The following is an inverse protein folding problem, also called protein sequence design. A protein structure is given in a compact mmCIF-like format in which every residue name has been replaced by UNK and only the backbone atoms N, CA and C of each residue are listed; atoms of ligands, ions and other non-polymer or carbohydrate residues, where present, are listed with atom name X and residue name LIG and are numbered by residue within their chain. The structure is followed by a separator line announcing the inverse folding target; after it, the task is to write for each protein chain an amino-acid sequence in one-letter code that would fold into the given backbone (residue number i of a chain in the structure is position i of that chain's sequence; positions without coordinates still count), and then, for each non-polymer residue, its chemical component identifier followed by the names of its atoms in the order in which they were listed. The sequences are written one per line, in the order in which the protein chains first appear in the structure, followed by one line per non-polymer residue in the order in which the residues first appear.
data_IF_623003599614
#
_entry.id   IF_623003599614
#
_cell.length_a   1.000
_cell.length_b   1.000
_cell.length_c   1.000
_cell.angle_alpha   90.00
_cell.angle_beta   90.00
_cell.angle_gamma   90.00
#
_symmetry.space_group_name_H-M   'P 1'
#
loop_
_entity.id
_entity.type
_entity.pdbx_description
1 polymer ?
#
# COMPACT_ATOMS: atom_id res chain seq x y z
N UNK A 1 -30.30 12.04 -3.15
CA UNK A 1 -30.48 10.25 -2.24
C UNK A 1 -31.30 9.93 -1.86
N UNK A 2 -31.60 8.70 -2.89
CA UNK A 2 -32.91 7.33 -2.54
C UNK A 2 -32.38 7.26 -1.34
N UNK A 3 -33.68 7.46 -0.72
CA UNK A 3 -33.43 6.53 1.12
C UNK A 3 -33.86 5.05 0.67
N UNK A 4 -33.01 4.41 0.95
CA UNK A 4 -32.80 2.71 1.12
C UNK A 4 -33.76 2.34 1.82
N UNK A 5 -34.47 1.74 1.62
CA UNK A 5 -35.00 0.49 2.62
C UNK A 5 -34.29 -0.23 3.67
N UNK A 6 -34.77 -0.78 4.54
CA UNK A 6 -33.73 -1.58 5.54
C UNK A 6 -33.04 -2.79 4.67
N UNK A 7 -33.72 -3.40 4.66
CA UNK A 7 -33.62 -4.70 3.54
C UNK A 7 -32.44 -4.22 2.24
N UNK A 8 -32.76 -3.25 1.89
CA UNK A 8 -31.59 -3.30 0.76
C UNK A 8 -30.40 -2.32 0.77
N UNK A 9 -30.41 -1.71 2.35
CA UNK A 9 -28.79 -1.52 2.94
C UNK A 9 -28.44 -2.64 3.18
N UNK A 10 -29.36 -3.79 4.12
CA UNK A 10 -28.89 -5.27 4.79
C UNK A 10 -28.06 -6.05 3.61
N UNK A 11 -28.72 -5.69 2.59
CA UNK A 11 -28.01 -6.61 1.01
C UNK A 11 -27.05 -6.08 0.67
N UNK A 12 -26.67 -4.99 0.22
CA UNK A 12 -26.10 -3.84 0.19
C UNK A 12 -24.12 -4.02 0.96
N UNK A 13 -24.65 -3.92 2.02
CA UNK A 13 -23.82 -4.49 2.93
C UNK A 13 -23.16 -5.62 2.92
N UNK A 14 -24.23 -6.85 3.10
CA UNK A 14 -23.96 -8.22 2.13
C UNK A 14 -22.81 -8.37 1.46
N UNK A 15 -23.35 -7.68 -0.16
CA UNK A 15 -22.66 -8.25 -1.03
C UNK A 15 -21.33 -6.96 -0.98
N UNK A 16 -21.01 -6.13 -0.25
CA UNK A 16 -20.01 -5.25 -0.34
C UNK A 16 -19.02 -5.89 0.80
N UNK A 17 -19.60 -7.12 1.91
CA UNK A 17 -18.81 -7.46 2.52
C UNK A 17 -18.32 -8.59 1.80
N UNK A 18 -19.13 -9.19 0.87
CA UNK A 18 -18.91 -11.11 0.08
C UNK A 18 -17.72 -10.39 -0.94
N UNK A 19 -17.76 -9.12 -1.90
CA UNK A 19 -17.00 -8.59 -2.39
C UNK A 19 -15.69 -8.14 -1.56
N UNK A 20 -15.67 -8.15 -0.32
CA UNK A 20 -14.46 -7.57 0.56
C UNK A 20 -13.63 -9.08 0.60
N UNK A 21 -14.51 -9.74 1.16
CA UNK A 21 -14.15 -11.40 1.77
C UNK A 21 -13.01 -11.96 0.57
N UNK A 22 -14.39 -12.32 -0.39
CA UNK A 22 -13.91 -12.60 -1.51
C UNK A 22 -12.50 -11.71 -2.83
N UNK A 23 -12.19 -10.65 -2.70
CA UNK A 23 -10.72 -10.20 -2.93
C UNK A 23 -9.85 -10.29 -1.61
N UNK A 24 -10.44 -10.72 -0.32
CA UNK A 24 -9.09 -11.17 0.52
C UNK A 24 -8.91 -12.26 0.20
N UNK A 25 -9.54 -13.03 -0.48
CA UNK A 25 -9.36 -14.98 -0.75
C UNK A 25 -8.39 -14.67 -2.14
N UNK A 26 -8.26 -13.84 -2.67
CA UNK A 26 -7.69 -13.86 -4.01
C UNK A 26 -6.61 -12.94 -3.58
N UNK A 27 -5.32 -13.76 -3.89
CA UNK A 27 -4.07 -13.44 -3.92
C UNK A 27 -3.88 -12.13 -4.04
N UNK A 28 -4.28 -10.85 -4.91
CA UNK A 28 -4.08 -9.81 -5.53
C UNK A 28 -5.00 -8.49 -4.48
N UNK A 29 -5.50 -8.99 -3.51
CA UNK A 29 -5.82 -8.57 -1.96
C UNK A 29 -4.68 -8.55 -0.89
N UNK A 30 -4.81 -7.54 0.16
CA UNK A 30 -3.83 -7.53 1.53
C UNK A 30 -4.83 -6.84 2.05
N UNK A 31 -5.28 -7.48 3.20
CA UNK A 31 -6.39 -6.97 4.24
C UNK A 31 -5.27 -6.30 5.43
N UNK A 32 -5.00 -5.15 5.54
CA UNK A 32 -4.60 -4.68 6.65
C UNK A 32 -5.86 -3.58 8.03
N UNK A 33 -5.79 -4.25 8.97
CA UNK A 33 -6.60 -3.47 10.32
C UNK A 33 -5.67 -2.32 10.58
N UNK A 34 -6.67 -1.42 10.22
CA UNK A 34 -5.99 0.38 10.60
C UNK A 34 -6.61 0.85 12.56
N UNK A 35 -5.35 0.48 13.21
CA UNK A 35 -5.66 0.70 14.78
C UNK A 35 -6.05 2.17 14.76
N UNK A 36 -4.99 3.50 14.22
CA UNK A 36 -4.56 4.23 14.71
C UNK A 36 -5.28 5.90 13.13
N UNK A 37 -6.08 6.69 13.49
CA UNK A 37 -5.95 7.43 12.01
C UNK A 37 -4.80 7.77 11.38
N UNK A 38 -3.19 7.77 11.62
CA UNK A 38 -2.52 7.56 10.83
C UNK A 38 -2.02 6.72 9.73
N UNK A 39 -2.60 5.55 10.21
CA UNK A 39 -2.98 4.42 9.44
C UNK A 39 -3.36 4.22 8.33
N UNK A 40 -4.94 4.71 8.91
CA UNK A 40 -5.65 4.94 8.03
C UNK A 40 -5.66 5.84 6.86
N UNK A 41 -4.93 6.93 7.01
CA UNK A 41 -4.51 8.12 6.12
C UNK A 41 -3.18 7.18 5.35
N UNK A 42 -2.62 6.45 5.97
CA UNK A 42 -1.04 6.13 5.14
C UNK A 42 -1.48 4.91 4.23
N UNK A 43 -2.95 4.45 4.29
CA UNK A 43 -3.54 3.04 2.99
C UNK A 43 -4.00 4.14 2.39
N UNK A 44 -4.81 5.36 2.58
CA UNK A 44 -5.66 5.89 1.74
C UNK A 44 -4.55 6.44 0.62
N UNK A 45 -3.42 6.69 1.26
CA UNK A 45 -2.41 7.35 0.49
C UNK A 45 -1.75 6.31 -0.68
N UNK A 46 -1.36 4.86 -0.20
CA UNK A 46 -0.85 4.17 -0.69
C UNK A 46 -2.49 3.69 -1.66
N UNK A 47 -3.26 3.63 -1.52
CA UNK A 47 -4.49 3.12 -2.31
C UNK A 47 -4.45 4.47 -3.43
N UNK A 48 -4.24 5.31 -3.23
CA UNK A 48 -4.31 6.77 -4.72
C UNK A 48 -3.05 6.35 -5.29
N UNK A 49 -1.85 6.70 -4.78
CA UNK A 49 -0.74 5.81 -5.21
C UNK A 49 -0.45 4.83 -6.39
N UNK A 50 -1.18 3.96 -5.81
CA UNK A 50 -1.62 2.65 -6.67
C UNK A 50 -2.18 3.01 -7.99
N UNK A 51 -3.02 3.34 -7.61
CA UNK A 51 -4.16 4.16 -9.22
C UNK A 51 -3.07 5.06 -9.70
N UNK A 52 -2.41 5.42 -9.69
CA UNK A 52 -1.67 6.42 -10.12
C UNK A 52 -0.65 5.82 -10.67
N UNK A 53 -0.02 5.30 -10.40
CA UNK A 53 1.54 4.42 -10.61
C UNK A 53 1.18 3.65 -11.62
N UNK A 54 -0.16 2.71 -11.71
CA UNK A 54 -0.99 1.73 -12.68
C UNK A 54 -0.75 2.91 -14.25
N UNK A 55 -1.76 3.88 -13.79
CA UNK A 55 -2.20 4.96 -14.78
C UNK A 55 -0.85 5.41 -15.67
N UNK A 56 0.59 5.73 -15.03
CA UNK A 56 1.33 6.30 -15.29
C UNK A 56 2.30 5.26 -16.03
N UNK A 57 2.35 3.99 -15.26
CA UNK A 57 3.63 2.93 -16.10
C UNK A 57 2.08 2.81 -17.74
N UNK A 58 1.42 2.53 -18.18
CA UNK A 58 0.06 2.00 -18.85
C UNK A 58 0.12 3.13 -20.00
N UNK A 59 0.64 4.38 -19.75
CA UNK A 59 0.55 5.48 -20.54
C UNK A 59 1.58 5.78 -20.64
N UNK A 60 2.40 5.12 -20.74
CA UNK A 60 3.99 6.10 -20.65
C UNK A 60 4.04 5.53 -21.63
N UNK A 61 4.92 7.05 -22.65
CA UNK A 61 5.37 7.29 -23.62
C UNK A 61 3.83 7.57 -24.85
N UNK A 62 2.60 7.22 -24.52
CA UNK A 62 1.65 7.07 -25.57
C UNK A 62 0.80 8.49 -24.97
N UNK A 63 0.41 8.37 -23.21
CA UNK A 63 -0.53 9.94 -22.88
C UNK A 63 0.67 10.81 -22.22
N UNK A 64 1.74 10.02 -21.58
CA UNK A 64 3.18 10.94 -20.43
C UNK A 64 4.12 10.51 -21.06
N UNK A 65 4.69 11.66 -21.01
CA UNK A 65 6.62 11.36 -21.43
C UNK A 65 7.06 10.23 -20.90
N UNK A 66 7.78 9.77 -20.93
CA UNK A 66 9.22 8.69 -20.77
C UNK A 66 9.76 9.28 -19.28
N UNK A 67 10.42 10.18 -19.22
CA UNK A 67 10.93 11.23 -18.52
C UNK A 67 10.62 11.51 -17.15
N UNK A 68 9.21 12.16 -17.68
CA UNK A 68 8.74 12.30 -16.29
C UNK A 68 7.75 11.50 -16.17
N UNK A 69 7.56 10.61 -16.33
CA UNK A 69 7.11 8.91 -15.61
C UNK A 69 7.90 8.34 -14.77
N UNK A 70 9.34 8.47 -15.24
CA UNK A 70 10.33 7.80 -14.80
C UNK A 70 10.63 8.66 -13.43
N UNK A 71 10.20 10.02 -13.58
CA UNK A 71 10.70 11.09 -12.24
C UNK A 71 9.36 10.96 -11.32
N UNK A 72 8.41 10.59 -11.69
CA UNK A 72 7.52 10.37 -10.36
C UNK A 72 7.49 8.89 -9.76
N UNK A 73 7.87 7.50 -10.33
CA UNK A 73 8.15 6.87 -10.12
C UNK A 73 9.13 6.65 -8.93
N UNK A 74 10.21 7.35 -9.40
CA UNK A 74 11.40 7.66 -8.77
C UNK A 74 11.10 8.62 -7.85
N UNK A 75 10.31 8.95 -7.36
CA UNK A 75 9.91 10.28 -6.47
C UNK A 75 9.27 8.95 -5.49
N UNK A 76 8.27 8.38 -5.80
CA UNK A 76 7.69 7.36 -5.19
C UNK A 76 8.85 6.35 -4.92
N UNK A 77 9.04 5.77 -5.02
CA UNK A 77 9.77 4.52 -4.71
C UNK A 77 11.07 5.38 -3.27
N UNK A 78 11.71 6.72 -3.66
CA UNK A 78 12.31 7.25 -2.55
C UNK A 78 11.45 7.73 -1.20
N UNK A 79 10.16 8.07 -1.32
CA UNK A 79 9.31 8.16 -0.66
C UNK A 79 8.66 6.67 0.35
N UNK A 80 8.39 5.62 -0.36
CA UNK A 80 8.53 4.16 0.38
C UNK A 80 9.90 4.28 1.21
N UNK A 81 11.24 4.49 0.35
CA UNK A 81 12.26 4.20 1.46
C UNK A 81 12.79 4.86 2.54
N UNK A 82 11.95 6.17 2.60
CA UNK A 82 12.00 7.04 3.99
C UNK A 82 11.19 6.80 4.64
N UNK A 83 9.86 6.35 4.01
CA UNK A 83 8.91 5.42 5.13
C UNK A 83 9.20 4.23 6.08
N UNK A 84 9.87 3.43 5.11
CA UNK A 84 10.96 2.14 5.62
C UNK A 84 11.72 2.97 7.06
N UNK A 85 12.10 3.53 6.58
CA UNK A 85 13.61 4.02 7.64
C UNK A 85 12.73 4.75 9.01
N UNK A 86 11.55 5.80 8.87
CA UNK A 86 11.12 5.75 9.77
C UNK A 86 10.37 4.75 10.49
N UNK A 87 9.84 3.55 9.80
CA UNK A 87 8.83 2.58 10.25
C UNK A 87 10.09 1.68 11.47
N UNK A 88 11.45 1.46 10.32
CA UNK A 88 12.26 0.45 11.24
C UNK A 88 12.59 1.79 12.63
N UNK A 89 13.17 3.20 12.42
CA UNK A 89 13.66 3.40 14.16
C UNK A 89 12.26 3.62 15.12
N UNK A 90 11.00 3.72 14.61
CA UNK A 90 9.75 3.43 15.24
C UNK A 90 9.61 2.15 15.69
N UNK A 91 9.89 0.85 15.54
CA UNK A 91 9.81 -0.65 15.32
C UNK A 91 11.18 -0.82 16.29
N UNK A 92 12.10 -0.36 16.65
CA UNK A 92 13.49 -0.61 16.88
C UNK A 92 13.38 0.18 18.53
N UNK A 93 12.75 1.29 18.60
CA UNK A 93 12.65 1.99 19.58
C UNK A 93 11.07 1.08 20.42
N UNK A 94 10.18 0.47 19.71
CA UNK A 94 9.36 -0.08 21.00
C UNK A 94 9.38 -1.63 20.90
N UNK A 95 10.66 -1.65 20.38
CA UNK A 95 10.98 -3.52 20.64
C UNK A 95 9.77 -4.62 19.74
N UNK A 96 9.78 -3.81 18.71
CA UNK A 96 8.13 -4.69 17.60
C UNK A 96 9.67 -4.97 16.49
N UNK A 97 9.31 -6.56 16.27
CA UNK A 97 9.97 -7.37 15.44
C UNK A 97 9.48 -6.62 13.85
N UNK A 98 10.29 -5.88 13.00
CA UNK A 98 9.68 -5.43 11.66
C UNK A 98 10.72 -6.24 10.82
N UNK A 99 9.87 -6.93 9.78
CA UNK A 99 10.69 -7.52 9.03
C UNK A 99 10.57 -6.64 7.40
N UNK A 100 11.67 -6.32 7.53
CA UNK A 100 11.77 -5.09 6.07
C UNK A 100 11.40 -5.68 4.30
N UNK A 101 10.64 -5.50 3.79
CA UNK A 101 9.88 -5.71 2.60
C UNK A 101 11.11 -6.22 1.33
N UNK A 102 11.17 -7.45 1.09
CA UNK A 102 11.79 -7.91 -0.14
C UNK A 102 12.55 -6.89 -1.16
N UNK A 103 11.63 -6.23 -1.63
CA UNK A 103 12.05 -4.67 -2.69
C UNK A 103 12.62 -4.22 -1.77
N UNK A 104 12.31 -3.23 -0.99
CA UNK A 104 13.11 -2.48 -0.28
C UNK A 104 14.88 -2.94 0.00
N UNK A 105 14.79 -3.96 0.65
CA UNK A 105 16.02 -4.97 0.67
C UNK A 105 16.99 -4.64 -0.38
N UNK A 106 16.72 -5.67 -1.31
CA UNK A 106 16.81 -4.95 -2.65
C UNK A 106 17.43 -3.67 -3.33
N UNK A 107 16.49 -2.33 -3.04
CA UNK A 107 17.07 -1.16 -3.02
C UNK A 107 17.70 -0.67 -2.33
N UNK A 108 18.64 -1.44 -0.77
CA UNK A 108 19.18 -1.10 -0.16
C UNK A 108 20.22 -1.83 -0.37
N UNK A 109 20.60 -2.75 -1.17
CA UNK A 109 21.31 -3.92 -1.15
C UNK A 109 22.00 -4.56 -0.21
N UNK A 110 21.01 -5.19 0.86
CA UNK A 110 20.66 -5.60 2.37
C UNK A 110 21.08 -7.30 1.33
N UNK A 111 21.68 -8.08 2.43
CA UNK A 111 22.34 -9.12 2.17
C UNK A 111 21.05 -9.81 3.33
N UNK A 112 20.68 -11.39 3.11
CA UNK A 112 20.06 -12.46 4.08
C UNK A 112 20.73 -12.35 5.48
N UNK A 113 21.56 -11.99 5.44
CA UNK A 113 22.24 -12.29 6.89
C UNK A 113 22.06 -10.91 7.96
N UNK A 114 21.57 -10.35 6.98
CA UNK A 114 21.70 -8.48 8.31
C UNK A 114 20.08 -8.54 8.73
N UNK A 115 19.36 -9.60 8.46
CA UNK A 115 18.09 -10.24 9.21
C UNK A 115 18.10 -10.73 10.00
N UNK A 116 19.61 -11.30 10.81
CA UNK A 116 19.70 -12.29 12.05
C UNK A 116 20.15 -11.32 13.12
N UNK A 117 20.67 -10.37 13.27
CA UNK A 117 20.38 -9.15 14.34
C UNK A 117 19.27 -8.41 14.73
N UNK A 118 18.38 -7.99 13.88
CA UNK A 118 17.02 -7.32 14.67
C UNK A 118 16.14 -8.25 15.48
#
# INVERSE_FOLDING_TARGET
MAEMTREEREKFFQTLQERKENLAKQRETRVVFARTRDTEAALAIVQSADRALNLLRRNAGLRFPFEEVARHVEAYKKAVLDMHKTVDEMCKYAGVPYRVPAWVREQLGMSEEDDAEA
#
